data_IF_915470481233
#
_entry.id   IF_915470481233
#
_cell.length_a   1.000
_cell.length_b   1.000
_cell.length_c   1.000
_cell.angle_alpha   90.00
_cell.angle_beta   90.00
_cell.angle_gamma   90.00
#
_symmetry.space_group_name_H-M   'P 1'
#
loop_
_entity.id
_entity.type
_entity.pdbx_description
1 polymer ?
#
# COMPACT_ATOMS: atom_id res chain seq x y z
N UNK A 1 -18.01 -0.11 -0.63
CA UNK A 1 -17.19 0.71 -0.53
C UNK A 1 -16.15 1.01 -1.57
N UNK A 2 -15.32 2.43 -2.21
CA UNK A 2 -14.24 2.46 -3.17
C UNK A 2 -13.26 2.72 -2.94
N UNK A 3 -12.76 2.30 -1.74
CA UNK A 3 -11.11 2.41 -0.88
C UNK A 3 -11.98 1.54 0.00
N UNK A 4 -10.64 0.58 0.41
CA UNK A 4 -10.66 -0.73 1.24
C UNK A 4 -9.17 -0.48 1.91
N UNK A 5 -9.58 -0.57 3.62
CA UNK A 5 -8.18 -0.96 4.59
C UNK A 5 -7.98 -2.01 5.12
N UNK A 6 -6.57 -2.54 4.67
CA UNK A 6 -6.20 -4.05 5.09
C UNK A 6 -5.08 -4.33 5.70
N UNK A 7 -4.75 -5.06 6.37
CA UNK A 7 -3.09 -5.29 7.17
C UNK A 7 -2.89 -6.88 6.23
N UNK A 8 -1.88 -6.45 5.87
CA UNK A 8 -1.46 -7.74 5.10
C UNK A 8 0.12 -7.93 5.24
N UNK A 9 0.76 -9.07 5.36
CA UNK A 9 1.75 -10.11 5.47
C UNK A 9 2.18 -10.02 3.47
N UNK A 10 1.53 -10.02 3.11
CA UNK A 10 2.04 -10.60 1.41
C UNK A 10 1.07 -9.72 0.58
N UNK A 11 1.82 -8.97 -0.65
CA UNK A 11 0.49 -7.83 -1.34
C UNK A 11 -0.52 -9.05 -2.36
N UNK A 12 -1.25 -8.10 -3.19
CA UNK A 12 -1.91 -9.02 -4.17
C UNK A 12 -2.07 -10.60 -4.61
N UNK A 13 -0.42 -10.42 -4.96
CA UNK A 13 0.41 -11.27 -5.94
C UNK A 13 1.32 -11.99 -4.80
N UNK A 14 0.76 -12.48 -3.81
CA UNK A 14 1.32 -13.17 -2.82
C UNK A 14 3.17 -13.12 -2.91
N UNK A 15 3.20 -11.97 -2.67
CA UNK A 15 4.99 -11.39 -2.74
C UNK A 15 5.05 -11.31 -1.16
N UNK A 16 6.03 -11.76 -0.13
CA UNK A 16 6.11 -11.54 0.66
C UNK A 16 6.38 -10.02 1.23
N UNK A 17 5.28 -9.27 1.48
CA UNK A 17 5.59 -8.03 2.29
C UNK A 17 6.36 -8.08 3.53
N UNK A 18 5.82 -9.08 4.27
CA UNK A 18 6.41 -8.66 6.08
C UNK A 18 7.02 -10.05 6.25
N UNK A 19 8.17 -9.75 7.19
CA UNK A 19 8.91 -11.68 7.98
C UNK A 19 7.83 -11.82 9.09
N UNK A 20 6.83 -11.47 9.49
CA UNK A 20 6.43 -11.81 10.72
C UNK A 20 4.81 -11.09 10.57
N UNK A 21 3.78 -11.74 11.57
CA UNK A 21 2.45 -10.98 12.17
C UNK A 21 2.71 -9.38 12.81
N UNK A 22 3.84 -8.86 13.19
CA UNK A 22 3.83 -8.21 13.97
C UNK A 22 4.49 -6.61 12.81
N UNK A 23 4.53 -7.42 11.63
CA UNK A 23 5.53 -6.40 10.81
C UNK A 23 4.50 -6.06 9.20
N UNK A 24 3.08 -6.38 9.92
CA UNK A 24 2.08 -6.46 8.33
C UNK A 24 1.64 -5.00 7.80
N UNK A 25 2.00 -4.48 6.95
CA UNK A 25 1.93 -3.33 5.99
C UNK A 25 0.19 -3.48 6.30
N UNK A 26 -0.42 -1.64 6.26
CA UNK A 26 -1.53 -1.48 6.02
C UNK A 26 -1.57 -0.82 4.80
N UNK A 27 -2.90 -1.39 3.80
CA UNK A 27 -2.76 -1.65 2.13
C UNK A 27 -4.01 -0.69 2.23
N UNK A 28 -3.68 0.62 1.57
CA UNK A 28 -4.66 1.37 1.04
C UNK A 28 -4.84 1.13 -0.44
N UNK A 29 -6.33 0.66 -0.67
CA UNK A 29 -6.68 -0.32 -1.83
C UNK A 29 -7.75 0.49 -2.67
N UNK A 30 -8.08 0.70 -3.97
CA UNK A 30 -9.15 0.72 -4.82
C UNK A 30 -10.19 0.17 -5.21
N UNK A 31 -11.34 -0.07 -5.24
CA UNK A 31 -12.26 -1.09 -5.52
C UNK A 31 -12.41 -1.15 -7.01
N UNK A 32 -11.74 -1.96 -7.66
CA UNK A 32 -12.13 -2.57 -8.89
C UNK A 32 -12.88 -3.23 -9.47
N UNK A 33 -14.52 -2.72 -10.43
CA UNK A 33 -15.44 -3.40 -10.59
C UNK A 33 -15.03 -4.85 -11.09
N UNK A 34 -16.18 -5.81 -10.99
CA UNK A 34 -15.98 -7.14 -11.63
C UNK A 34 -16.82 -7.12 -12.85
N UNK A 35 -17.08 -7.58 -13.75
CA UNK A 35 -17.75 -7.54 -15.08
C UNK A 35 -18.72 -8.69 -15.09
N UNK A 36 -18.36 -9.91 -14.00
CA UNK A 36 -18.86 -11.16 -14.28
C UNK A 36 -20.10 -11.30 -13.42
N UNK A 37 -19.77 -10.56 -12.37
CA UNK A 37 -21.02 -10.46 -11.01
C UNK A 37 -21.42 -9.13 -10.82
N UNK A 38 -22.39 -9.24 -10.41
CA UNK A 38 -23.33 -7.37 -10.45
C UNK A 38 -22.44 -7.23 -9.08
N UNK A 39 -22.98 -6.01 -8.39
CA UNK A 39 -22.01 -5.62 -7.31
C UNK A 39 -20.78 -6.70 -6.61
N UNK A 40 -20.19 -6.72 -7.33
CA UNK A 40 -18.82 -7.54 -7.11
C UNK A 40 -17.34 -6.35 -7.10
N UNK A 41 -16.25 -6.29 -6.33
CA UNK A 41 -15.08 -5.98 -6.67
C UNK A 41 -14.12 -6.96 -6.22
N UNK A 42 -13.16 -6.65 -6.81
CA UNK A 42 -11.74 -6.71 -6.29
C UNK A 42 -11.08 -5.21 -5.88
N UNK A 43 -9.51 -5.51 -5.02
CA UNK A 43 -8.72 -4.46 -4.49
C UNK A 43 -7.88 -3.65 -5.14
N UNK A 44 -7.51 -3.13 -5.88
CA UNK A 44 -6.03 -2.67 -6.30
C UNK A 44 -5.58 -1.92 -5.26
N UNK A 45 -4.42 -2.91 -4.98
CA UNK A 45 -3.67 -2.11 -4.09
C UNK A 45 -2.87 -0.45 -4.06
N UNK A 46 -2.88 0.18 -3.80
CA UNK A 46 -2.28 1.50 -4.08
C UNK A 46 -1.17 2.41 -2.82
N UNK A 47 -1.23 2.24 -1.67
CA UNK A 47 0.10 2.29 -0.79
C UNK A 47 0.31 1.45 0.13
N UNK A 48 1.12 0.70 0.62
CA UNK A 48 2.10 0.10 1.48
C UNK A 48 2.25 0.73 2.55
N UNK A 49 1.96 0.85 4.11
CA UNK A 49 2.30 1.89 4.84
C UNK A 49 2.84 0.94 5.72
N UNK A 50 4.12 0.85 6.69
CA UNK A 50 4.44 0.02 7.28
C UNK A 50 4.41 0.77 8.56
N UNK A 51 4.21 0.29 9.78
CA UNK A 51 3.89 1.01 10.90
C UNK A 51 4.95 0.67 11.82
N UNK A 52 6.05 0.86 12.75
CA UNK A 52 7.06 0.27 13.85
C UNK A 52 6.58 0.84 15.14
N UNK A 53 6.57 0.93 16.34
CA UNK A 53 6.70 0.95 17.47
C UNK A 53 8.28 1.78 17.76
N UNK A 54 8.10 3.20 18.08
CA UNK A 54 9.85 3.90 18.17
C UNK A 54 10.78 2.80 19.21
N UNK A 55 10.27 2.10 20.32
CA UNK A 55 10.51 1.41 21.32
C UNK A 55 11.40 0.24 20.66
N UNK A 56 11.29 -0.09 19.51
CA UNK A 56 11.20 -1.69 19.20
C UNK A 56 12.54 -1.48 17.97
N UNK A 57 12.42 -0.02 17.28
CA UNK A 57 13.94 0.05 16.46
C UNK A 57 14.68 0.19 17.23
N UNK A 58 15.89 -0.32 17.04
CA UNK A 58 17.29 -0.48 17.64
C UNK A 58 18.12 0.15 16.23
N UNK A 59 18.90 0.45 16.81
CA UNK A 59 19.66 1.81 15.48
C UNK A 59 20.61 0.50 15.11
N UNK A 60 20.50 0.24 13.79
CA UNK A 60 21.21 -0.25 12.97
C UNK A 60 20.61 -2.04 12.14
N UNK A 61 19.47 -1.63 13.37
CA UNK A 61 18.45 -2.85 12.75
C UNK A 61 18.00 -2.74 11.08
N UNK A 62 17.14 -4.00 11.14
CA UNK A 62 16.57 -3.85 9.13
C UNK A 62 15.02 -4.38 9.60
N UNK A 63 14.96 -3.61 8.42
CA UNK A 63 12.98 -3.90 8.12
C UNK A 63 13.12 -5.01 6.85
N UNK A 64 12.31 -5.99 6.75
CA UNK A 64 11.82 -6.65 5.65
C UNK A 64 10.52 -6.26 4.86
N UNK A 65 11.37 -5.78 3.66
CA UNK A 65 10.30 -4.39 2.79
C UNK A 65 10.10 -5.68 1.24
N UNK A 66 8.87 -5.95 1.11
CA UNK A 66 8.62 -6.40 -0.16
C UNK A 66 10.21 -7.57 -0.88
N UNK A 67 10.70 -8.14 -0.32
CA UNK A 67 11.22 -9.27 -0.57
C UNK A 67 13.20 -8.53 -0.30
N UNK A 68 13.02 -7.13 0.22
CA UNK A 68 14.50 -6.86 0.68
C UNK A 68 14.46 -6.27 2.14
N UNK A 69 15.93 -7.06 2.39
CA UNK A 69 16.48 -5.78 3.82
C UNK A 69 17.03 -4.47 3.69
N UNK A 70 16.15 -3.66 4.77
CA UNK A 70 16.28 -2.35 4.16
C UNK A 70 16.74 -1.80 5.84
N UNK A 71 17.97 -0.82 6.08
CA UNK A 71 18.48 -0.56 7.15
C UNK A 71 16.96 0.53 7.36
N UNK A 72 16.70 0.71 8.80
CA UNK A 72 16.15 1.81 9.08
C UNK A 72 16.34 3.28 8.41
N UNK A 73 17.20 3.72 8.87
CA UNK A 73 18.14 5.01 8.05
C UNK A 73 17.89 5.18 6.68
N UNK A 74 17.66 4.21 5.58
CA UNK A 74 17.33 4.35 4.65
C UNK A 74 16.25 4.11 4.23
N UNK A 75 15.14 4.03 5.46
CA UNK A 75 13.66 4.31 5.43
C UNK A 75 13.24 5.55 5.62
N UNK A 76 14.19 6.25 6.70
CA UNK A 76 13.64 7.59 6.66
C UNK A 76 13.21 8.92 5.60
N UNK A 77 13.92 8.30 3.98
CA UNK A 77 12.99 9.14 2.55
C UNK A 77 11.80 8.88 2.92
N UNK A 78 11.18 7.80 3.31
CA UNK A 78 9.97 7.31 3.29
C UNK A 78 8.71 7.49 4.03
N UNK A 79 9.48 8.18 4.86
CA UNK A 79 8.10 8.56 6.29
C UNK A 79 8.01 9.31 5.91
N UNK A 80 6.15 9.71 6.36
CA UNK A 80 5.15 9.90 6.48
C UNK A 80 4.26 10.10 7.51
N UNK A 81 4.52 9.48 8.45
CA UNK A 81 4.07 10.29 9.72
C UNK A 81 4.91 9.55 10.93
N UNK A 82 5.37 10.11 12.08
CA UNK A 82 5.75 10.11 13.34
C UNK A 82 4.87 10.83 14.31
N UNK A 83 5.28 10.16 15.92
CA UNK A 83 4.92 10.95 16.91
C UNK A 83 5.78 10.13 18.09
N UNK A 84 5.38 10.34 19.44
CA UNK A 84 6.17 9.69 20.50
C UNK A 84 6.64 8.33 20.54
N UNK A 85 5.51 7.59 20.07
CA UNK A 85 5.53 6.05 19.93
C UNK A 85 5.41 5.25 18.57
N UNK A 86 5.02 6.01 17.68
CA UNK A 86 5.16 5.22 15.95
C UNK A 86 5.37 5.95 15.32
N UNK A 87 6.03 5.38 14.03
CA UNK A 87 6.85 5.73 13.00
C UNK A 87 5.69 5.21 11.91
N UNK A 88 5.54 5.73 10.46
CA UNK A 88 5.01 5.10 9.45
C UNK A 88 6.07 5.79 8.45
N UNK A 89 6.19 4.69 7.59
CA UNK A 89 6.97 4.79 6.24
C UNK A 89 5.59 3.89 5.15
N UNK A 90 5.48 4.90 3.94
CA UNK A 90 4.73 4.50 2.57
C UNK A 90 6.07 4.47 1.55
N UNK A 91 5.84 3.03 1.40
CA UNK A 91 6.84 2.44 0.84
C UNK A 91 6.42 1.56 -0.66
N UNK A 92 5.72 2.39 -1.18
CA UNK A 92 4.55 1.57 -2.48
C UNK A 92 5.67 1.87 -3.83
N UNK A 93 6.76 3.32 -3.78
CA UNK A 93 8.20 3.67 -4.69
C UNK A 93 8.80 2.26 -4.56
N UNK A 94 8.94 1.41 -3.55
CA UNK A 94 9.83 0.30 -3.69
C UNK A 94 8.90 -0.97 -4.59
N UNK A 95 7.50 -0.64 -4.53
CA UNK A 95 7.23 -1.95 -5.46
C UNK A 95 6.56 -1.46 -6.87
N UNK A 96 6.07 -0.07 -7.43
CA UNK A 96 5.74 -0.21 -8.47
C UNK A 96 6.73 1.63 -8.46
N UNK A 97 7.00 1.64 -10.25
CA UNK A 97 7.33 3.24 -9.99
C UNK A 97 6.08 4.01 -10.97
N UNK A 98 5.06 3.31 -11.35
CA UNK A 98 4.33 3.65 -12.46
C UNK A 98 3.10 3.23 -12.07
N UNK A 99 1.76 4.33 -11.62
CA UNK A 99 0.66 3.89 -11.43
C UNK A 99 0.05 3.23 -12.16
N UNK A 100 -0.01 3.75 -13.46
CA UNK A 100 -1.31 3.00 -14.63
C UNK A 100 0.02 2.12 -14.85
N UNK A 101 0.91 1.44 -15.41
CA UNK A 101 1.51 0.53 -16.09
C UNK A 101 1.12 -0.46 -14.68
N UNK A 102 1.16 -0.33 -13.63
CA UNK A 102 1.35 -1.45 -12.65
C UNK A 102 -0.02 -1.94 -12.31
N UNK A 103 -1.27 -0.64 -12.33
CA UNK A 103 -2.98 -1.56 -12.62
C UNK A 103 -2.74 -1.62 -13.73
N UNK A 104 -2.49 -1.76 -15.05
CA UNK A 104 -2.75 -2.07 -15.92
C UNK A 104 -2.11 -3.98 -16.01
N UNK A 105 -0.86 -4.01 -15.30
CA UNK A 105 -0.28 -5.33 -14.87
C UNK A 105 -1.40 -6.25 -14.26
N UNK A 106 -1.84 -5.72 -13.11
CA UNK A 106 -2.85 -6.36 -11.88
C UNK A 106 -4.03 -6.75 -12.35
N UNK A 107 -4.09 -5.77 -13.55
CA UNK A 107 -6.20 -5.95 -14.28
C UNK A 107 -5.71 -7.06 -15.49
N UNK A 108 -4.90 -6.89 -15.82
CA UNK A 108 -4.03 -8.23 -16.96
C UNK A 108 -4.22 -9.35 -16.80
N UNK A 109 -3.83 -9.57 -15.28
CA UNK A 109 -4.23 -11.17 -14.35
C UNK A 109 -5.38 -11.53 -14.27
N UNK A 110 -6.74 -10.74 -14.42
CA UNK A 110 -7.75 -10.97 -14.14
C UNK A 110 -8.91 -10.06 -15.33
N UNK A 111 -9.44 -11.39 -16.15
CA UNK A 111 -9.97 -10.67 -17.78
C UNK A 111 -11.26 -10.16 -17.17
N UNK A 112 -11.70 -10.65 -15.84
CA UNK A 112 -13.68 -10.58 -15.35
C UNK A 112 -13.04 -8.60 -14.58
N UNK A 113 -11.98 -8.22 -14.70
CA UNK A 113 -11.83 -6.87 -13.95
C UNK A 113 -12.32 -5.95 -15.00
N UNK A 114 -13.32 -4.59 -14.45
CA UNK A 114 -13.48 -4.07 -15.45
C UNK A 114 -12.82 -2.46 -15.46
N UNK A 115 -11.57 -2.42 -16.18
CA UNK A 115 -10.46 -0.81 -16.12
C UNK A 115 -10.58 -0.15 -17.26
N UNK A 116 -11.75 0.20 -17.45
CA UNK A 116 -12.58 1.63 -18.76
C UNK A 116 -11.75 2.95 -17.98
N UNK A 117 -11.89 3.85 -18.92
CA UNK A 117 -11.14 5.13 -18.69
C UNK A 117 -12.03 5.87 -17.35
N UNK A 118 -13.24 5.39 -16.97
CA UNK A 118 -14.05 5.73 -15.80
C UNK A 118 -13.47 5.13 -14.88
N UNK A 119 -13.29 4.17 -14.98
CA UNK A 119 -12.87 2.97 -13.66
C UNK A 119 -10.61 3.92 -13.65
N UNK A 120 -10.55 3.94 -14.62
CA UNK A 120 -9.19 4.58 -14.01
C UNK A 120 -8.50 5.75 -14.08
N UNK A 121 -9.42 7.03 -14.14
CA UNK A 121 -10.04 8.22 -14.06
C UNK A 121 -10.03 8.21 -12.01
N UNK A 122 -10.99 6.80 -11.73
CA UNK A 122 -11.27 6.64 -10.38
C UNK A 122 -9.79 6.70 -9.59
N UNK A 123 -9.32 5.56 -9.99
CA UNK A 123 -8.20 4.67 -9.73
C UNK A 123 -6.84 6.25 -9.33
N UNK A 124 -6.88 7.02 -10.10
CA UNK A 124 -5.94 8.25 -10.34
C UNK A 124 -6.55 9.22 -9.48
N UNK A 125 -7.58 9.97 -8.91
CA UNK A 125 -7.93 10.61 -8.45
C UNK A 125 -8.05 10.17 -6.69
N UNK A 126 -8.34 8.98 -6.58
CA UNK A 126 -7.80 8.03 -4.95
C UNK A 126 -6.96 8.25 -4.84
N UNK A 127 -5.90 7.80 -5.77
CA UNK A 127 -4.26 7.60 -5.47
C UNK A 127 -3.73 9.18 -5.28
N UNK A 128 -4.25 9.93 -5.84
CA UNK A 128 -3.50 11.75 -5.98
C UNK A 128 -4.34 11.94 -4.82
N UNK A 129 -5.30 11.69 -4.04
CA UNK A 129 -5.66 12.38 -3.05
C UNK A 129 -5.35 11.73 -1.51
N UNK A 130 -4.85 10.73 -1.41
CA UNK A 130 -4.12 9.76 -0.66
C UNK A 130 -2.85 10.56 -0.68
N UNK A 131 -2.28 10.35 -1.31
CA UNK A 131 -0.98 10.88 -1.84
C UNK A 131 -0.91 12.26 -1.58
N UNK A 132 -1.69 13.14 -1.61
CA UNK A 132 -1.54 14.56 -1.20
C UNK A 132 -1.93 14.58 0.25
N UNK A 133 -2.54 13.68 1.12
CA UNK A 133 -3.22 14.22 2.53
C UNK A 133 -2.37 12.81 3.53
N UNK A 134 -1.90 11.84 2.80
CA UNK A 134 -1.53 10.86 3.80
C UNK A 134 -0.70 11.09 5.15
N UNK A 135 0.06 12.47 5.26
CA UNK A 135 0.50 12.36 6.34
C UNK A 135 -0.66 13.25 7.58
N UNK A 136 -2.27 13.46 6.93
CA UNK A 136 -2.91 14.02 7.67
C UNK A 136 -3.91 12.55 7.89
N UNK A 137 -3.81 11.71 7.06
CA UNK A 137 -4.80 10.52 7.46
C UNK A 137 -4.39 9.57 8.49
N UNK A 138 -3.52 9.82 9.05
CA UNK A 138 -3.02 9.29 10.70
C UNK A 138 -3.74 9.77 11.71
N UNK A 139 -4.61 9.04 12.25
CA UNK A 139 -5.27 9.79 13.68
C UNK A 139 -4.69 8.61 14.55
N UNK A 140 -3.02 8.54 14.79
CA UNK A 140 -2.81 8.24 16.41
C UNK A 140 -2.87 9.19 17.15
N UNK A 141 -3.36 9.55 18.07
CA UNK A 141 -3.84 10.64 19.20
C UNK A 141 -3.47 9.48 20.52
#
# INVERSE_FOLDING_TARGET
MLVDENWHSHDANFKLLASNDMENALVLSAALPLQKYKDTYTFLPLFYIYTYEKSEIISDDYAFIYGQLLRFSELEEYKVYEDDKYVCYEMSNLIYSDLMEYAQSFVSRNADIRFDEQVQKRVENIYAYYKKNMSNCFYYK
#
